data_IF_911163429462
#
_entry.id   IF_911163429462
#
_cell.length_a   1.000
_cell.length_b   1.000
_cell.length_c   1.000
_cell.angle_alpha   90.00
_cell.angle_beta   90.00
_cell.angle_gamma   90.00
#
_symmetry.space_group_name_H-M   'P 1'
#
loop_
_entity.id
_entity.type
_entity.pdbx_description
1 polymer ?
#
# COMPACT_ATOMS: atom_id res chain seq x y z
N UNK A 1 -37.95 -11.63 -43.16
CA UNK A 1 -37.15 -12.92 -42.62
C UNK A 1 -36.22 -12.29 -43.11
N UNK A 2 -34.90 -11.84 -42.78
CA UNK A 2 -34.31 -11.03 -41.29
C UNK A 2 -33.52 -12.70 -40.93
N UNK A 3 -32.57 -13.00 -41.32
CA UNK A 3 -31.10 -11.75 -40.83
C UNK A 3 -30.12 -12.04 -39.58
N UNK A 4 -29.00 -12.84 -40.14
CA UNK A 4 -28.40 -13.25 -39.21
C UNK A 4 -27.17 -12.72 -38.46
N UNK A 5 -27.53 -12.60 -36.86
CA UNK A 5 -26.29 -12.76 -36.36
C UNK A 5 -26.24 -13.70 -35.35
N UNK A 6 -25.33 -14.45 -35.19
CA UNK A 6 -24.31 -15.46 -34.18
C UNK A 6 -23.35 -14.41 -33.25
N UNK A 7 -23.51 -14.42 -32.27
CA UNK A 7 -21.84 -13.94 -31.25
C UNK A 7 -22.15 -13.85 -30.02
N UNK A 8 -21.36 -15.26 -29.69
CA UNK A 8 -21.37 -15.33 -28.37
C UNK A 8 -20.10 -14.35 -27.39
N UNK A 9 -20.60 -13.55 -26.49
CA UNK A 9 -19.37 -12.56 -25.39
C UNK A 9 -19.50 -13.50 -24.19
N UNK A 10 -18.01 -14.40 -24.38
CA UNK A 10 -17.40 -15.08 -23.54
C UNK A 10 -16.66 -14.11 -22.71
N UNK A 11 -16.23 -14.09 -21.12
CA UNK A 11 -15.51 -13.24 -20.25
C UNK A 11 -14.05 -13.46 -20.66
N UNK A 12 -13.50 -12.45 -20.78
CA UNK A 12 -12.05 -12.33 -20.70
C UNK A 12 -11.42 -11.81 -19.86
N UNK A 13 -10.66 -12.95 -18.06
CA UNK A 13 -10.06 -12.71 -17.53
C UNK A 13 -8.57 -12.01 -17.42
N UNK A 14 -7.79 -11.30 -18.03
CA UNK A 14 -7.03 -10.45 -18.22
C UNK A 14 -5.73 -10.74 -17.01
N UNK A 15 -5.40 -12.02 -17.07
CA UNK A 15 -4.06 -12.58 -16.27
C UNK A 15 -2.49 -12.02 -17.29
N UNK A 16 -2.18 -11.08 -16.72
CA UNK A 16 -0.89 -10.76 -17.22
C UNK A 16 0.11 -11.32 -16.58
N UNK A 17 0.70 -12.40 -17.09
CA UNK A 17 1.90 -12.91 -16.85
C UNK A 17 3.21 -12.15 -17.63
N UNK A 18 4.10 -11.91 -16.15
CA UNK A 18 5.28 -11.11 -16.57
C UNK A 18 6.34 -11.82 -16.29
N UNK A 19 7.36 -12.84 -16.85
CA UNK A 19 8.26 -13.76 -16.50
C UNK A 19 9.54 -13.39 -15.69
N UNK A 20 9.96 -14.40 -14.85
CA UNK A 20 11.04 -14.33 -13.99
C UNK A 20 12.22 -14.02 -15.03
N UNK A 21 12.81 -13.06 -14.65
CA UNK A 21 14.56 -13.30 -14.83
C UNK A 21 15.34 -12.90 -14.08
N UNK A 22 16.62 -13.85 -13.52
CA UNK A 22 17.21 -13.15 -12.37
C UNK A 22 18.75 -12.23 -13.53
N UNK A 23 19.34 -12.15 -12.15
CA UNK A 23 21.03 -11.84 -12.45
C UNK A 23 21.35 -10.49 -12.23
N UNK A 24 22.30 -10.12 -11.12
CA UNK A 24 23.32 -8.89 -10.60
C UNK A 24 24.31 -8.41 -12.08
N UNK A 25 24.58 -6.86 -12.15
CA UNK A 25 25.73 -6.81 -11.86
C UNK A 25 26.27 -5.47 -12.15
N UNK A 26 26.94 -4.55 -11.07
CA UNK A 26 26.69 -3.32 -11.25
C UNK A 26 28.37 -3.09 -11.74
N UNK A 27 28.59 -1.94 -12.71
CA UNK A 27 29.77 -1.83 -13.90
C UNK A 27 29.30 -0.17 -14.38
N UNK A 28 29.98 1.15 -14.02
CA UNK A 28 29.18 1.87 -13.97
C UNK A 28 29.83 3.41 -15.32
N UNK A 29 29.65 2.53 -16.76
CA UNK A 29 30.37 3.30 -17.48
C UNK A 29 29.93 2.78 -19.17
N UNK A 30 28.57 3.34 -19.43
CA UNK A 30 28.10 3.92 -20.35
C UNK A 30 27.30 2.57 -21.57
N UNK A 31 25.64 2.62 -21.20
CA UNK A 31 24.72 2.25 -22.45
C UNK A 31 23.33 2.55 -21.75
N UNK A 32 22.67 3.40 -22.56
CA UNK A 32 21.69 4.19 -22.42
C UNK A 32 20.34 3.27 -21.87
N UNK A 33 20.33 2.54 -19.92
CA UNK A 33 19.12 2.31 -19.85
C UNK A 33 18.24 2.99 -20.32
N UNK A 34 17.29 2.65 -21.46
CA UNK A 34 15.67 3.24 -21.78
C UNK A 34 14.99 4.07 -20.89
N UNK A 35 15.22 3.32 -19.50
CA UNK A 35 14.26 3.37 -18.50
C UNK A 35 12.73 2.81 -18.58
N UNK A 36 11.94 3.04 -17.92
CA UNK A 36 10.61 2.41 -17.84
C UNK A 36 9.68 3.58 -18.15
N UNK A 37 9.03 3.39 -19.99
CA UNK A 37 8.38 4.63 -20.11
C UNK A 37 6.98 4.62 -19.88
N UNK A 38 5.94 5.28 -20.00
CA UNK A 38 4.68 5.69 -20.01
C UNK A 38 4.59 5.45 -21.51
N UNK A 39 3.31 4.38 -21.45
CA UNK A 39 2.65 4.58 -22.72
C UNK A 39 1.17 4.93 -23.25
N UNK A 40 0.74 5.77 -22.39
CA UNK A 40 -0.30 6.61 -22.44
C UNK A 40 -0.10 7.45 -23.57
N UNK A 41 -0.98 7.71 -24.56
CA UNK A 41 -0.91 8.67 -25.64
C UNK A 41 -1.36 9.95 -25.02
N UNK A 42 0.04 10.77 -25.86
CA UNK A 42 -0.08 12.35 -24.70
C UNK A 42 0.24 12.49 -23.64
N UNK A 43 0.92 11.51 -22.34
CA UNK A 43 2.02 11.50 -21.37
C UNK A 43 2.93 12.00 -21.34
N UNK A 44 3.45 13.18 -20.42
CA UNK A 44 4.34 13.98 -20.81
C UNK A 44 5.38 13.03 -19.96
N UNK A 45 5.87 12.07 -19.16
CA UNK A 45 6.30 11.47 -18.33
C UNK A 45 7.71 11.52 -18.92
N UNK A 46 8.87 11.84 -17.99
CA UNK A 46 9.88 11.13 -18.51
C UNK A 46 10.33 9.67 -18.36
N UNK A 47 11.33 9.26 -18.63
CA UNK A 47 11.50 7.99 -18.75
C UNK A 47 11.82 7.73 -17.29
N UNK A 48 11.15 6.33 -16.65
CA UNK A 48 10.94 6.34 -14.99
C UNK A 48 12.54 5.32 -14.78
N UNK A 49 13.73 5.20 -13.86
CA UNK A 49 14.70 4.32 -13.42
C UNK A 49 14.22 3.05 -12.97
N UNK A 50 13.39 2.57 -12.69
CA UNK A 50 12.69 1.86 -11.87
C UNK A 50 11.09 1.35 -12.22
N UNK A 51 10.84 0.02 -12.46
CA UNK A 51 9.19 -0.46 -13.05
C UNK A 51 8.25 0.07 -11.57
N UNK A 52 8.28 0.17 -10.29
CA UNK A 52 7.82 0.67 -9.66
C UNK A 52 7.14 1.95 -9.41
N UNK A 53 7.88 2.73 -10.23
CA UNK A 53 7.73 3.89 -10.39
C UNK A 53 6.85 4.31 -11.51
N UNK A 54 6.92 3.69 -12.20
CA UNK A 54 6.05 3.44 -13.88
C UNK A 54 4.89 3.10 -13.39
N UNK A 55 4.81 1.47 -12.90
CA UNK A 55 3.12 1.10 -12.07
C UNK A 55 2.34 1.94 -11.05
N UNK A 56 3.47 3.03 -10.20
CA UNK A 56 2.82 4.17 -9.38
C UNK A 56 2.55 5.18 -9.85
N UNK A 57 2.87 5.64 -11.41
CA UNK A 57 2.83 6.71 -12.40
C UNK A 57 1.54 6.11 -12.76
N UNK A 58 1.40 5.50 -13.55
CA UNK A 58 -0.06 4.93 -14.01
C UNK A 58 -1.18 4.37 -12.53
N UNK A 59 -0.77 3.98 -11.58
CA UNK A 59 -2.05 3.78 -10.88
C UNK A 59 -2.58 5.11 -10.28
N UNK A 60 -1.60 6.58 -10.22
CA UNK A 60 -2.47 7.89 -9.98
C UNK A 60 -2.75 8.96 -10.69
N UNK A 61 -2.10 8.34 -12.19
CA UNK A 61 -2.07 9.60 -13.07
C UNK A 61 -3.15 9.41 -14.42
N UNK A 62 -3.02 7.78 -14.46
CA UNK A 62 -4.14 7.01 -15.80
C UNK A 62 -4.78 6.30 -15.68
N UNK A 63 -5.10 5.94 -13.69
CA UNK A 63 -6.36 5.44 -12.95
C UNK A 63 -7.53 6.59 -12.95
N UNK A 64 -9.01 6.21 -13.71
CA UNK A 64 -10.21 6.59 -13.20
C UNK A 64 -10.01 7.43 -12.05
N UNK A 65 -10.89 8.54 -11.67
CA UNK A 65 -11.28 9.06 -10.08
C UNK A 65 -11.74 8.08 -9.22
N UNK A 66 -12.54 7.28 -9.92
CA UNK A 66 -13.76 6.49 -9.58
C UNK A 66 -13.01 4.71 -8.89
N UNK A 67 -11.88 4.75 -9.96
CA UNK A 67 -11.04 3.47 -9.37
C UNK A 67 -9.49 3.54 -8.34
N UNK A 68 -9.26 5.10 -8.02
CA UNK A 68 -8.43 5.08 -7.48
C UNK A 68 -8.51 5.33 -6.23
N UNK A 69 -7.69 4.01 -5.27
CA UNK A 69 -7.57 4.36 -3.93
C UNK A 69 -7.91 5.40 -3.03
N UNK A 70 -8.67 5.90 -2.13
CA UNK A 70 -9.08 6.32 -1.03
C UNK A 70 -9.02 6.44 0.13
N UNK A 71 -7.80 6.81 0.95
CA UNK A 71 -7.63 6.17 2.36
C UNK A 71 -8.04 7.28 3.56
N UNK A 72 -9.51 7.29 4.21
CA UNK A 72 -9.96 8.52 4.67
C UNK A 72 -9.11 8.36 6.44
N UNK A 73 -8.80 9.22 7.06
CA UNK A 73 -8.33 9.40 8.39
C UNK A 73 -10.03 8.94 8.80
N UNK A 74 -9.91 7.89 9.74
CA UNK A 74 -11.41 7.51 11.26
C UNK A 74 -10.81 7.79 12.16
N UNK A 75 -10.03 8.88 12.22
CA UNK A 75 -10.10 9.91 13.62
C UNK A 75 -11.05 10.91 13.43
N UNK A 76 -12.90 10.80 14.83
CA UNK A 76 -13.42 11.98 14.25
C UNK A 76 -12.90 13.27 14.32
N UNK A 77 -11.72 13.60 14.98
CA UNK A 77 -11.52 14.98 15.10
C UNK A 77 -10.45 15.18 14.09
N UNK A 78 -9.73 14.47 13.28
CA UNK A 78 -9.15 14.57 11.95
C UNK A 78 -9.41 15.71 11.23
N UNK A 79 -8.79 16.62 10.97
CA UNK A 79 -8.79 17.66 9.85
C UNK A 79 -8.72 16.96 8.17
N UNK A 80 -7.98 16.19 8.42
CA UNK A 80 -8.06 15.26 7.28
C UNK A 80 -8.84 14.25 7.12
N UNK A 81 -10.04 14.02 7.97
CA UNK A 81 -10.89 13.15 7.78
C UNK A 81 -12.02 13.19 6.57
N UNK A 82 -12.26 14.27 6.22
CA UNK A 82 -12.93 14.06 4.82
C UNK A 82 -12.24 14.57 3.55
N UNK A 83 -10.74 14.44 3.96
CA UNK A 83 -9.89 14.54 2.54
C UNK A 83 -9.23 13.24 2.36
N UNK A 84 -9.45 12.26 1.64
CA UNK A 84 -8.53 11.08 1.71
C UNK A 84 -7.00 11.22 1.32
N UNK A 85 -6.24 10.09 1.58
CA UNK A 85 -4.84 10.20 0.56
C UNK A 85 -5.02 8.86 -0.15
N UNK A 86 -4.78 9.41 -1.22
CA UNK A 86 -4.94 8.40 -2.64
C UNK A 86 -3.50 7.65 -2.67
N UNK A 87 -2.50 7.89 -1.57
CA UNK A 87 -1.43 7.05 -1.31
C UNK A 87 -1.41 6.19 -0.13
N UNK A 88 -1.30 4.79 -0.06
CA UNK A 88 -0.78 4.20 1.21
C UNK A 88 0.25 4.58 2.05
N UNK A 89 1.22 4.91 1.72
CA UNK A 89 2.26 5.05 2.71
C UNK A 89 2.00 6.47 3.18
N UNK A 90 1.85 7.61 2.43
CA UNK A 90 1.01 8.80 3.22
C UNK A 90 0.09 8.61 3.60
N UNK A 91 -1.02 8.04 3.41
CA UNK A 91 -1.67 7.84 4.93
C UNK A 91 -1.31 6.83 5.75
N UNK A 92 -0.65 6.44 5.74
CA UNK A 92 0.40 5.52 7.06
C UNK A 92 1.29 6.43 8.14
N UNK A 93 1.99 7.42 7.29
CA UNK A 93 2.95 8.32 7.52
C UNK A 93 1.69 8.94 8.75
N UNK A 94 0.53 9.87 8.32
CA UNK A 94 -0.39 10.50 8.68
C UNK A 94 -0.59 9.87 9.60
N UNK A 95 -1.13 8.33 9.81
CA UNK A 95 -1.57 7.68 11.60
C UNK A 95 -0.05 7.83 12.11
N UNK A 96 0.95 7.44 11.48
CA UNK A 96 1.97 7.33 12.81
C UNK A 96 2.32 8.46 13.57
N UNK A 97 2.27 9.75 12.62
CA UNK A 97 3.25 10.82 12.81
C UNK A 97 2.18 11.80 13.67
N UNK A 98 0.50 12.01 13.11
CA UNK A 98 -0.24 13.11 13.31
C UNK A 98 -1.18 12.39 14.83
N UNK A 99 -1.18 11.20 14.75
CA UNK A 99 -2.12 10.39 15.45
C UNK A 99 -1.25 10.11 16.28
N UNK A 100 -0.04 9.87 16.32
CA UNK A 100 0.92 8.70 16.99
C UNK A 100 0.85 7.88 17.32
N UNK A 101 0.19 6.85 16.32
CA UNK A 101 -0.13 5.68 16.15
C UNK A 101 0.78 4.86 16.41
N UNK A 102 1.23 3.47 17.28
CA UNK A 102 2.43 2.81 16.89
C UNK A 102 2.78 1.66 15.51
N UNK A 103 2.21 2.35 14.66
CA UNK A 103 2.61 1.99 13.54
C UNK A 103 3.87 1.65 12.96
N UNK A 104 4.85 0.48 13.39
CA UNK A 104 6.12 0.71 13.00
C UNK A 104 6.58 1.19 11.48
N UNK A 105 7.88 1.57 11.23
CA UNK A 105 8.43 1.63 10.34
C UNK A 105 8.62 0.25 9.56
N UNK A 106 8.76 -0.11 8.05
CA UNK A 106 9.41 -1.82 7.50
C UNK A 106 10.57 -1.98 7.54
N UNK A 107 11.27 -3.14 8.18
CA UNK A 107 12.33 -3.26 8.10
C UNK A 107 13.09 -2.59 9.29
N UNK A 108 12.51 -1.87 10.06
CA UNK A 108 13.40 -1.33 11.36
C UNK A 108 12.75 -1.86 12.47
N UNK A 109 13.80 -2.74 13.68
CA UNK A 109 13.19 -2.67 14.89
C UNK A 109 12.74 -2.03 15.65
N UNK A 110 11.32 -1.90 15.92
CA UNK A 110 10.56 -1.65 17.24
C UNK A 110 11.22 -1.70 18.38
N UNK A 111 12.05 -0.46 19.21
CA UNK A 111 12.05 -0.13 20.31
C UNK A 111 11.11 0.03 21.32
N UNK A 112 11.13 -0.32 22.62
CA UNK A 112 10.38 -0.23 24.13
C UNK A 112 10.21 1.33 24.37
N UNK A 113 10.98 1.94 24.14
CA UNK A 113 10.97 3.52 24.78
C UNK A 113 10.39 4.37 23.07
N UNK A 114 10.51 3.79 22.21
CA UNK A 114 9.53 4.48 20.95
C UNK A 114 8.09 3.95 21.05
N UNK A 115 7.93 3.16 21.20
CA UNK A 115 6.16 2.71 21.56
C UNK A 115 4.99 2.87 23.09
N UNK A 116 6.30 3.77 23.80
CA UNK A 116 5.99 4.30 24.80
C UNK A 116 5.98 5.35 24.50
N UNK A 117 6.11 6.36 23.60
CA UNK A 117 5.72 7.74 23.53
C UNK A 117 4.53 7.61 22.21
N UNK A 118 4.11 6.30 21.78
CA UNK A 118 3.08 6.23 21.10
C UNK A 118 1.33 6.13 21.60
N UNK A 119 0.49 6.45 21.17
CA UNK A 119 -1.11 6.24 21.25
C UNK A 119 -1.26 4.99 20.93
N UNK A 120 -0.83 3.51 21.94
CA UNK A 120 -1.47 2.32 21.96
C UNK A 120 -2.50 1.80 23.02
N UNK A 121 -3.66 1.79 22.14
CA UNK A 121 -4.86 0.78 22.09
C UNK A 121 -4.59 -0.68 22.76
N UNK A 122 -5.32 -0.80 24.32
CA UNK A 122 -5.42 -1.88 24.44
C UNK A 122 -5.91 -3.01 23.74
N UNK A 123 -7.26 -2.48 22.94
CA UNK A 123 -8.31 -3.07 22.32
C UNK A 123 -8.00 -3.40 20.92
N UNK A 124 -7.08 -2.65 20.69
CA UNK A 124 -6.81 -2.84 18.55
C UNK A 124 -5.20 -2.15 18.40
N UNK A 125 -5.31 -3.06 17.56
CA UNK A 125 -3.83 -2.24 16.64
C UNK A 125 -3.64 -2.33 14.94
N UNK A 126 -3.30 -1.34 14.69
CA UNK A 126 -3.27 -1.32 13.46
C UNK A 126 -1.79 -1.63 12.15
N UNK A 127 -2.27 -2.86 11.55
CA UNK A 127 -1.55 -4.01 10.75
C UNK A 127 -0.60 -2.89 9.83
N UNK A 128 0.99 -3.10 10.06
CA UNK A 128 1.77 -2.87 9.20
C UNK A 128 1.85 -2.59 7.86
N UNK A 129 1.14 -3.59 7.24
CA UNK A 129 0.94 -4.23 5.92
C UNK A 129 -0.67 -2.94 5.30
N UNK A 130 -1.39 -3.94 5.85
CA UNK A 130 -2.55 -3.30 5.07
C UNK A 130 -3.30 -1.85 5.80
N UNK A 131 -2.81 -1.62 7.04
CA UNK A 131 -3.21 -0.52 7.88
C UNK A 131 -4.79 -0.50 8.39
N UNK A 132 -4.88 -2.36 8.18
CA UNK A 132 -6.73 -2.32 8.89
C UNK A 132 -6.46 -2.19 10.47
N UNK A 133 -7.32 -2.16 10.86
CA UNK A 133 -8.18 -1.92 12.36
C UNK A 133 -7.90 -3.56 12.58
N UNK A 134 -7.39 -4.15 13.70
CA UNK A 134 -7.24 -5.23 14.14
C UNK A 134 -7.50 -5.47 15.46
N UNK A 135 -8.64 -6.13 16.10
CA UNK A 135 -9.14 -5.92 17.48
C UNK A 135 -8.55 -7.17 18.14
N UNK A 136 -7.85 -6.67 19.48
CA UNK A 136 -7.23 -8.09 19.71
C UNK A 136 -8.20 -9.07 20.53
N UNK A 137 -9.46 -8.56 20.76
CA UNK A 137 -10.28 -10.26 21.41
C UNK A 137 -10.12 -11.14 20.21
N UNK A 138 -11.22 -10.61 18.96
CA UNK A 138 -11.59 -11.22 18.00
C UNK A 138 -10.15 -12.01 17.08
N UNK A 139 -9.22 -11.22 16.66
CA UNK A 139 -7.99 -11.52 16.15
C UNK A 139 -6.70 -12.24 16.47
N UNK A 140 -6.54 -11.62 18.10
CA UNK A 140 -5.41 -11.50 18.90
C UNK A 140 -4.45 -10.82 18.30
N UNK A 141 -3.22 -10.95 17.88
CA UNK A 141 -2.37 -10.23 17.26
C UNK A 141 -1.99 -10.67 15.96
N UNK A 142 -2.79 -11.19 14.90
CA UNK A 142 -2.50 -11.54 13.93
C UNK A 142 -3.44 -10.79 12.71
N UNK A 143 -2.91 -10.34 11.49
CA UNK A 143 -3.82 -9.44 10.73
C UNK A 143 -4.38 -10.59 9.93
N UNK A 144 -6.40 -10.51 9.89
CA UNK A 144 -6.87 -11.29 9.43
C UNK A 144 -6.96 -11.47 7.47
N UNK A 145 -6.32 -9.84 7.30
CA UNK A 145 -6.42 -9.67 5.94
C UNK A 145 -4.74 -9.84 5.36
N UNK A 146 -3.95 -10.01 6.05
CA UNK A 146 -2.82 -10.38 5.69
C UNK A 146 -1.79 -10.93 6.53
N UNK A 147 -2.46 -12.00 6.99
CA UNK A 147 -2.00 -12.33 8.15
C UNK A 147 -0.14 -12.52 8.81
N UNK A 148 -0.18 -10.70 8.93
CA UNK A 148 1.16 -10.43 9.22
C UNK A 148 0.95 -10.49 10.96
N UNK A 149 1.86 -11.07 11.73
CA UNK A 149 1.50 -11.29 12.89
C UNK A 149 2.07 -9.16 13.66
N UNK A 150 1.83 -8.80 14.89
CA UNK A 150 2.13 -7.43 15.00
C UNK A 150 3.22 -7.81 15.97
N UNK A 151 4.30 -6.86 16.05
CA UNK A 151 5.44 -6.98 16.83
C UNK A 151 5.18 -6.96 18.10
N UNK A 152 6.64 -8.21 19.09
CA UNK A 152 6.06 -8.43 20.26
C UNK A 152 6.73 -7.20 21.16
N UNK A 153 7.32 -6.31 20.75
CA UNK A 153 7.37 -4.91 21.83
C UNK A 153 6.11 -4.37 21.50
N UNK A 154 5.39 -3.94 20.59
CA UNK A 154 3.96 -3.54 20.65
C UNK A 154 2.89 -4.11 21.02
N UNK A 155 3.25 -5.72 21.15
CA UNK A 155 1.98 -6.55 21.97
C UNK A 155 2.29 -6.72 23.84
N UNK A 156 3.16 -6.54 24.03
CA UNK A 156 3.76 -5.69 25.32
C UNK A 156 2.94 -4.91 26.80
N UNK A 157 2.70 -3.60 25.65
CA UNK A 157 2.29 -2.71 26.40
C UNK A 157 0.20 -3.23 26.64
N UNK A 158 0.24 -4.01 25.44
CA UNK A 158 -1.34 -4.55 25.28
C UNK A 158 -1.60 -5.49 26.09
N UNK A 159 -0.63 -6.53 26.37
CA UNK A 159 -0.98 -7.33 27.64
C UNK A 159 -0.57 -7.68 29.27
N UNK A 160 0.31 -6.15 28.75
CA UNK A 160 0.55 -5.53 30.28
C UNK A 160 -0.56 -5.07 30.98
N UNK A 161 -0.74 -5.52 33.15
CA UNK A 161 -2.18 -5.25 33.56
C UNK A 161 -2.38 -3.52 33.55
#
# INVERSE_FOLDING_TARGET
MEGDSEYDYYGGSGEYYYGSQAGSSSDPRNLTSDGYCCLVPGCKAVPFKRNADLDRHYKHKHRPDERKEAYFCDYPKCSRRDTPFHRRDHFRDHLRDYHKEDIAKRGRPVHTHWVESRNVKKEWWRCTRCLSRVMVESNGFDCPGCNTSCDSNRVQPRTSP
#
